data_IF_720352650628
#
_entry.id   IF_720352650628
#
_cell.length_a   1.000
_cell.length_b   1.000
_cell.length_c   1.000
_cell.angle_alpha   90.00
_cell.angle_beta   90.00
_cell.angle_gamma   90.00
#
_symmetry.space_group_name_H-M   'P 1'
#
loop_
_entity.id
_entity.type
_entity.pdbx_description
1 polymer ?
#
# COMPACT_ATOMS: atom_id res chain seq x y z
N UNK A 1 0.28 -16.33 2.55
CA UNK A 1 -0.54 -15.56 2.67
C UNK A 1 -1.07 -15.27 1.65
N UNK A 2 -2.14 -14.68 1.03
CA UNK A 2 -1.91 -14.42 -0.75
C UNK A 2 -1.65 -13.18 -0.82
N UNK A 3 -0.66 -12.94 -1.87
CA UNK A 3 -0.12 -11.21 -2.12
C UNK A 3 -0.70 -10.25 -2.31
N UNK A 4 -1.98 -10.75 -2.12
CA UNK A 4 -3.27 -9.74 -2.17
C UNK A 4 -3.53 -9.53 -0.94
N UNK A 5 -3.91 -9.97 -0.15
CA UNK A 5 -3.95 -9.59 1.51
C UNK A 5 -3.20 -9.00 2.35
N UNK A 6 -1.40 -9.57 1.96
CA UNK A 6 -0.54 -8.76 2.28
C UNK A 6 -0.52 -7.05 1.80
N UNK A 7 -0.88 -7.10 0.34
CA UNK A 7 -0.96 -5.36 -0.36
C UNK A 7 -1.61 -4.76 0.45
N UNK A 8 -3.17 -5.43 0.60
CA UNK A 8 -3.96 -5.35 1.42
C UNK A 8 -3.75 -4.64 2.92
N UNK A 9 -2.85 -5.59 3.48
CA UNK A 9 -2.46 -5.12 5.03
C UNK A 9 -1.47 -3.99 5.05
N UNK A 10 -0.30 -4.22 3.96
CA UNK A 10 0.71 -2.75 4.05
C UNK A 10 -0.42 -1.56 3.78
N UNK A 11 -0.79 -1.00 2.56
CA UNK A 11 -2.04 -0.51 1.97
C UNK A 11 -2.71 0.39 3.60
N UNK A 12 -3.45 -0.35 4.40
CA UNK A 12 -3.97 -0.11 5.93
C UNK A 12 -3.15 0.75 6.72
N UNK A 13 -1.90 -0.38 7.24
CA UNK A 13 -0.88 0.01 7.57
C UNK A 13 -0.19 1.82 7.53
N UNK A 14 0.16 1.80 6.17
CA UNK A 14 0.78 2.84 5.47
C UNK A 14 -0.38 4.11 5.36
N UNK A 15 -1.52 3.56 4.97
CA UNK A 15 -3.05 5.26 4.41
C UNK A 15 -3.53 5.29 5.85
N UNK A 16 -3.90 4.36 6.34
CA UNK A 16 -5.09 4.23 7.28
C UNK A 16 -4.56 4.60 8.94
N UNK A 17 -3.83 3.67 9.54
CA UNK A 17 -2.95 3.56 10.89
C UNK A 17 -3.05 5.35 11.29
N UNK A 18 -3.08 5.79 11.78
CA UNK A 18 -2.24 7.52 12.54
C UNK A 18 -2.52 8.54 11.41
N UNK A 19 -3.59 8.32 10.76
CA UNK A 19 -3.90 9.73 9.72
C UNK A 19 -5.52 10.01 9.84
N UNK A 20 -5.80 11.31 9.91
CA UNK A 20 -6.94 11.73 10.31
C UNK A 20 -7.02 12.60 8.97
N UNK A 21 -8.13 11.81 7.86
CA UNK A 21 -8.46 12.06 6.79
C UNK A 21 -9.98 13.27 7.01
N UNK A 22 -9.94 14.15 6.44
CA UNK A 22 -10.90 15.09 6.53
C UNK A 22 -11.65 15.08 5.28
N UNK A 23 -11.71 13.74 4.31
CA UNK A 23 -12.58 13.79 3.06
C UNK A 23 -12.04 12.56 2.41
N UNK A 24 -13.28 11.85 1.93
CA UNK A 24 -13.09 10.56 1.21
C UNK A 24 -12.08 10.97 0.06
N UNK A 25 -12.04 12.39 -0.50
CA UNK A 25 -11.16 12.69 -1.22
C UNK A 25 -9.33 12.60 -1.34
N UNK A 26 -9.19 12.83 -0.33
CA UNK A 26 -7.45 12.48 0.53
C UNK A 26 -7.37 11.23 0.25
N UNK A 27 -8.47 10.56 0.77
CA UNK A 27 -7.83 9.00 0.80
C UNK A 27 -7.84 8.75 -0.64
N UNK A 28 -8.23 8.48 -1.06
CA UNK A 28 -8.51 8.48 -2.53
C UNK A 28 -7.06 8.95 -3.16
N UNK A 29 -6.50 9.84 -3.00
CA UNK A 29 -5.49 10.83 -3.69
C UNK A 29 -4.37 9.99 -2.66
N UNK A 30 -4.00 9.36 -1.11
CA UNK A 30 -3.19 8.74 -0.72
C UNK A 30 -2.81 7.50 -1.17
N UNK A 31 -3.81 6.45 -1.49
CA UNK A 31 -4.29 5.14 -1.96
C UNK A 31 -3.64 5.48 -3.32
N UNK A 32 -3.83 6.71 -4.06
CA UNK A 32 -3.49 6.99 -5.60
C UNK A 32 -1.89 6.72 -5.00
N UNK A 33 -0.88 7.29 -4.30
CA UNK A 33 0.31 7.60 -4.21
C UNK A 33 0.94 6.27 -4.22
N UNK A 34 0.22 5.90 -2.94
CA UNK A 34 1.19 4.41 -2.64
C UNK A 34 1.04 3.62 -3.50
N UNK A 35 -0.59 3.56 -4.39
CA UNK A 35 -0.16 2.82 -5.64
C UNK A 35 1.21 2.80 -6.65
N UNK A 36 1.27 4.21 -6.25
CA UNK A 36 2.66 4.90 -7.23
C UNK A 36 4.07 5.02 -6.89
N UNK A 37 3.94 4.76 -5.71
CA UNK A 37 5.48 4.28 -4.91
C UNK A 37 5.52 2.90 -4.71
N UNK A 38 4.41 2.04 -4.68
CA UNK A 38 4.67 0.24 -4.75
C UNK A 38 5.31 0.37 -6.24
N UNK A 39 4.95 0.76 -7.37
CA UNK A 39 5.36 0.96 -8.55
C UNK A 39 6.56 1.00 -9.14
N UNK A 40 6.92 2.13 -7.99
CA UNK A 40 8.17 2.36 -8.63
C UNK A 40 9.36 1.75 -7.52
N UNK A 41 8.97 0.85 -7.24
CA UNK A 41 9.95 -0.34 -6.29
C UNK A 41 9.18 -1.86 -6.64
N UNK A 42 9.53 -1.96 -7.89
CA UNK A 42 8.58 -4.03 -7.83
C UNK A 42 9.57 -4.58 -7.08
N UNK A 43 10.86 -4.26 -7.25
CA UNK A 43 11.39 -5.60 -5.89
C UNK A 43 11.70 -5.37 -4.60
N UNK A 44 11.31 -3.96 -4.40
CA UNK A 44 10.91 -4.14 -2.70
C UNK A 44 9.19 -4.71 -2.26
N UNK A 45 8.89 -4.66 -2.93
CA UNK A 45 7.23 -4.82 -3.28
C UNK A 45 7.53 -6.50 -3.19
N UNK A 46 8.22 -7.19 -3.79
CA UNK A 46 8.29 -8.61 -3.70
C UNK A 46 8.89 -8.92 -2.69
N UNK A 47 10.06 -8.62 -2.08
CA UNK A 47 10.58 -8.85 -1.16
C UNK A 47 10.17 -8.32 -0.12
N UNK A 48 8.96 -7.32 -0.06
CA UNK A 48 7.83 -7.39 1.15
C UNK A 48 6.85 -8.44 1.54
N UNK A 49 6.32 -8.67 0.21
CA UNK A 49 5.41 -9.81 0.07
C UNK A 49 5.96 -10.92 0.27
N UNK A 50 7.13 -10.91 0.66
CA UNK A 50 7.57 -12.83 0.62
C UNK A 50 7.53 -13.69 -0.73
N UNK A 51 7.12 -12.83 -1.66
CA UNK A 51 6.95 -13.22 -2.80
C UNK A 51 8.37 -13.89 -3.77
N UNK A 52 8.38 -15.18 -3.49
CA UNK A 52 9.67 -16.08 -3.94
C UNK A 52 9.37 -16.10 -5.60
N UNK A 53 10.41 -15.26 -6.32
CA UNK A 53 10.16 -15.53 -7.35
C UNK A 53 11.20 -16.90 -8.35
#
# INVERSE_FOLDING_TARGET
MNPIEGLWKWLKLSIIYNVLYTSVAEIRTAVQEFIQQVNLQPQQVIDRLCLIL
#
